data_IF_328944160913
#
_entry.id   IF_328944160913
#
_cell.length_a   1.000
_cell.length_b   1.000
_cell.length_c   1.000
_cell.angle_alpha   90.00
_cell.angle_beta   90.00
_cell.angle_gamma   90.00
#
_symmetry.space_group_name_H-M   'P 1'
#
loop_
_entity.id
_entity.type
_entity.pdbx_description
1 polymer ?
#
# COMPACT_ATOMS: atom_id res chain seq x y z
N UNK A 1 -11.16 27.06 -3.55
CA UNK A 1 -11.20 27.11 -1.81
C UNK A 1 -11.77 25.75 -1.85
N UNK A 2 -10.85 24.53 -2.28
CA UNK A 2 -11.39 22.81 -1.66
C UNK A 2 -11.60 23.15 -0.07
N UNK A 3 -12.81 22.61 0.32
CA UNK A 3 -12.70 22.41 1.78
C UNK A 3 -12.11 21.24 1.98
N UNK A 4 -11.31 20.65 2.30
CA UNK A 4 -10.55 19.92 2.91
C UNK A 4 -11.53 19.51 4.04
N UNK A 5 -12.40 18.23 3.33
CA UNK A 5 -12.84 17.49 4.75
C UNK A 5 -12.53 16.98 5.32
N UNK A 6 -12.84 18.25 6.39
CA UNK A 6 -12.31 17.83 7.92
C UNK A 6 -12.30 16.30 8.42
N UNK A 7 -11.36 15.45 8.28
CA UNK A 7 -11.61 14.34 9.46
C UNK A 7 -12.45 13.98 10.66
N UNK A 8 -13.88 13.88 10.84
CA UNK A 8 -14.74 14.20 11.93
C UNK A 8 -14.51 12.88 13.45
N UNK A 9 -13.61 13.54 13.38
CA UNK A 9 -13.12 12.36 15.32
C UNK A 9 -13.96 13.09 16.15
N UNK A 10 -14.87 11.68 17.10
CA UNK A 10 -15.38 11.87 17.96
C UNK A 10 -16.95 13.10 18.02
N UNK A 11 -18.30 12.66 17.37
CA UNK A 11 -19.09 13.39 17.53
C UNK A 11 -20.47 12.22 16.61
N UNK A 12 -21.10 12.21 17.80
CA UNK A 12 -21.95 10.86 17.65
C UNK A 12 -22.49 10.32 15.81
N UNK A 13 -22.32 9.82 15.27
CA UNK A 13 -22.38 9.01 14.47
C UNK A 13 -23.33 8.04 14.50
N UNK A 14 -24.12 8.24 13.68
CA UNK A 14 -25.61 7.29 13.08
C UNK A 14 -25.07 6.26 12.07
N UNK A 15 -25.12 4.90 12.14
CA UNK A 15 -24.21 4.35 11.38
C UNK A 15 -24.68 4.47 9.80
N UNK A 16 -24.32 3.82 8.94
CA UNK A 16 -24.68 4.54 7.57
C UNK A 16 -25.47 3.86 7.24
N UNK A 17 -26.79 4.16 6.46
CA UNK A 17 -27.91 3.83 6.48
C UNK A 17 -27.43 2.72 4.61
N UNK A 18 -26.72 3.30 4.23
CA UNK A 18 -26.47 2.64 2.46
C UNK A 18 -25.45 2.56 2.35
N UNK A 19 -24.83 1.60 1.43
CA UNK A 19 -23.60 1.15 1.06
C UNK A 19 -22.65 0.78 2.04
N UNK A 20 -23.46 -0.42 2.85
CA UNK A 20 -22.52 -1.11 3.78
C UNK A 20 -21.91 -2.29 2.99
N UNK A 21 -21.20 -2.83 2.93
CA UNK A 21 -20.40 -3.97 2.17
C UNK A 21 -20.40 -4.67 3.37
N UNK A 22 -19.50 -4.65 4.57
CA UNK A 22 -19.71 -5.41 5.94
C UNK A 22 -19.84 -4.60 7.23
N UNK A 23 -21.14 -5.31 7.76
CA UNK A 23 -21.25 -4.94 9.24
C UNK A 23 -20.85 -6.23 10.36
N UNK A 24 -19.42 -5.64 11.09
CA UNK A 24 -19.44 -6.74 12.15
C UNK A 24 -19.13 -6.24 14.03
N UNK A 25 -20.52 -7.13 14.25
CA UNK A 25 -20.33 -6.48 15.80
C UNK A 25 -19.81 -7.12 16.78
N UNK A 26 -19.61 -7.15 18.11
CA UNK A 26 -18.54 -7.76 18.90
C UNK A 26 -16.72 -7.27 18.47
N UNK A 27 -16.63 -6.13 17.99
CA UNK A 27 -15.39 -5.02 17.76
C UNK A 27 -14.68 -4.36 18.78
N UNK A 28 -13.71 -4.38 19.68
CA UNK A 28 -13.20 -3.85 20.53
C UNK A 28 -11.93 -2.88 19.10
N UNK A 29 -12.01 -1.68 19.49
CA UNK A 29 -11.38 -0.29 18.75
C UNK A 29 -10.26 0.39 19.61
N UNK A 30 -9.31 0.50 19.41
CA UNK A 30 -7.90 1.13 20.06
C UNK A 30 -7.39 2.32 18.97
N UNK A 31 -7.09 3.47 19.50
CA UNK A 31 -6.56 4.87 18.97
C UNK A 31 -5.06 4.81 19.53
N UNK A 32 -3.88 4.52 18.98
CA UNK A 32 -3.03 4.21 19.45
C UNK A 32 -2.86 3.55 20.09
N UNK A 33 -2.11 3.35 22.07
CA UNK A 33 -2.70 2.60 22.90
C UNK A 33 -3.91 2.50 23.92
N UNK A 34 -4.82 3.66 23.59
CA UNK A 34 -6.05 3.96 24.22
C UNK A 34 -6.99 2.78 23.78
N UNK A 35 -7.41 2.22 24.05
CA UNK A 35 -8.83 1.21 24.04
C UNK A 35 -10.32 2.09 24.33
N UNK A 36 -11.21 2.08 23.17
CA UNK A 36 -12.28 3.24 22.95
C UNK A 36 -13.29 2.16 23.37
N UNK A 37 -12.93 0.44 23.68
CA UNK A 37 -14.17 -0.27 24.21
C UNK A 37 -14.56 -1.07 23.25
N UNK A 38 -15.77 -1.78 23.28
CA UNK A 38 -16.22 -3.03 22.17
C UNK A 38 -17.84 -2.24 21.93
N UNK A 39 -17.61 -2.82 20.36
CA UNK A 39 -18.82 -1.78 19.61
C UNK A 39 -19.07 -2.40 18.23
N UNK A 40 -19.92 -2.25 17.22
CA UNK A 40 -19.62 -2.93 15.83
C UNK A 40 -18.78 -1.59 14.89
N UNK A 41 -18.38 -2.32 13.99
CA UNK A 41 -17.42 -1.74 13.02
C UNK A 41 -18.79 -2.26 11.73
N UNK A 42 -17.95 -1.19 10.93
CA UNK A 42 -19.26 -0.76 9.60
C UNK A 42 -18.47 -0.14 8.59
N UNK A 43 -17.91 -1.68 7.72
CA UNK A 43 -17.71 -0.58 6.47
C UNK A 43 -18.66 -0.41 5.49
N UNK A 44 -18.75 0.53 5.10
CA UNK A 44 -19.60 1.05 3.93
C UNK A 44 -18.69 1.48 2.49
N UNK A 45 -19.44 1.77 1.62
CA UNK A 45 -18.45 2.17 0.40
C UNK A 45 -18.03 3.60 0.42
N UNK A 46 -18.92 4.43 1.27
CA UNK A 46 -18.13 5.93 1.63
C UNK A 46 -17.23 5.88 2.60
N UNK A 47 -17.48 5.05 3.52
CA UNK A 47 -16.64 5.30 4.86
C UNK A 47 -16.82 4.05 5.64
N UNK A 48 -15.68 3.79 6.97
CA UNK A 48 -15.60 3.26 7.71
C UNK A 48 -15.72 3.96 9.21
N UNK A 49 -16.92 3.28 9.64
CA UNK A 49 -17.34 3.91 10.80
C UNK A 49 -17.50 2.80 12.19
N UNK A 50 -16.92 2.82 13.17
CA UNK A 50 -17.43 1.91 14.67
C UNK A 50 -17.95 3.12 15.72
N UNK A 51 -18.99 2.08 16.13
CA UNK A 51 -19.76 2.55 17.57
C UNK A 51 -19.93 1.67 18.49
N UNK A 52 -19.60 2.66 19.71
CA UNK A 52 -19.71 1.68 20.89
C UNK A 52 -21.01 1.31 21.40
N UNK A 53 -21.00 -0.18 21.73
CA UNK A 53 -21.71 -0.77 22.29
C UNK A 53 -22.08 -0.46 23.93
N UNK A 54 -21.35 0.28 24.49
CA UNK A 54 -20.98 0.72 25.74
C UNK A 54 -21.57 1.88 26.13
N UNK A 55 -21.57 2.95 25.27
CA UNK A 55 -21.82 3.91 25.30
C UNK A 55 -22.09 4.48 24.13
N UNK A 56 -24.01 4.69 24.48
CA UNK A 56 -24.97 5.19 23.38
C UNK A 56 -24.25 6.67 22.66
N UNK A 57 -24.63 6.59 21.68
CA UNK A 57 -23.96 7.66 20.85
C UNK A 57 -22.37 8.00 20.74
N UNK A 58 -21.32 6.98 20.89
CA UNK A 58 -20.34 7.48 21.18
C UNK A 58 -19.54 6.54 19.74
N UNK A 59 -18.88 7.55 19.06
CA UNK A 59 -18.26 6.64 17.84
C UNK A 59 -17.44 7.36 16.61
N UNK A 60 -17.15 6.91 16.06
CA UNK A 60 -16.53 7.70 15.07
C UNK A 60 -16.61 7.24 13.60
N UNK A 61 -16.31 8.07 12.19
CA UNK A 61 -16.27 7.64 11.21
C UNK A 61 -15.16 8.26 9.85
N UNK A 62 -14.53 7.60 9.09
CA UNK A 62 -13.44 7.78 8.58
C UNK A 62 -13.64 7.53 7.53
N UNK A 63 -13.07 8.51 6.05
CA UNK A 63 -13.36 8.46 4.65
C UNK A 63 -12.27 7.89 4.71
N UNK A 64 -12.17 6.90 2.90
CA UNK A 64 -11.63 6.14 2.76
C UNK A 64 -9.92 6.80 2.16
N UNK A 65 -9.63 8.00 1.92
CA UNK A 65 -8.56 8.99 1.24
C UNK A 65 -8.02 9.29 2.86
N UNK A 66 -8.41 8.78 3.76
CA UNK A 66 -7.97 9.81 5.23
C UNK A 66 -7.02 8.60 5.54
N UNK A 67 -7.36 7.03 4.94
CA UNK A 67 -6.50 5.76 5.53
C UNK A 67 -5.52 5.49 4.91
N UNK A 68 -4.42 6.00 5.51
CA UNK A 68 -3.11 6.07 4.58
C UNK A 68 -2.82 3.65 4.20
N UNK A 69 -2.86 3.18 5.45
CA UNK A 69 -2.75 2.09 5.29
C UNK A 69 -3.90 1.10 6.00
N UNK A 70 -4.16 0.06 5.60
CA UNK A 70 -4.59 -0.94 6.17
C UNK A 70 -4.19 -2.42 5.89
N UNK A 71 -4.01 -2.95 6.66
CA UNK A 71 -3.99 -4.66 7.00
C UNK A 71 -4.32 -5.36 7.90
N UNK A 72 -3.85 -6.56 7.99
CA UNK A 72 -4.29 -7.79 8.53
C UNK A 72 -3.32 -7.87 9.52
N UNK A 73 -3.11 -7.79 10.90
CA UNK A 73 -1.94 -7.97 11.69
C UNK A 73 -2.14 -9.18 12.77
N UNK A 74 -1.32 -10.36 12.46
CA UNK A 74 -1.52 -11.49 13.03
C UNK A 74 -0.23 -11.85 14.63
N UNK A 75 0.20 -10.71 14.76
CA UNK A 75 1.80 -10.86 14.94
C UNK A 75 1.26 -10.11 16.94
N UNK A 76 1.47 -11.15 16.90
CA UNK A 76 1.00 -11.41 18.77
C UNK A 76 1.88 -10.45 20.14
N UNK A 77 3.03 -10.75 19.15
CA UNK A 77 4.13 -10.11 19.62
C UNK A 77 4.82 -8.90 19.83
N UNK A 78 3.77 -8.10 18.99
CA UNK A 78 3.39 -6.55 18.69
C UNK A 78 2.26 -6.08 19.49
N UNK A 79 1.18 -7.04 19.24
CA UNK A 79 -0.05 -6.32 20.30
C UNK A 79 -1.03 -7.84 20.42
N UNK A 80 -1.26 -8.26 21.52
CA UNK A 80 -1.67 -9.40 22.05
C UNK A 80 -3.12 -10.34 21.42
N UNK A 81 -3.51 -9.54 20.43
CA UNK A 81 -4.63 -10.11 19.39
C UNK A 81 -4.71 -9.92 18.10
N UNK A 82 -4.77 -10.72 17.17
CA UNK A 82 -5.03 -10.36 15.81
C UNK A 82 -6.37 -9.31 15.16
N UNK A 83 -5.69 -8.44 14.46
CA UNK A 83 -6.71 -7.16 14.47
C UNK A 83 -6.69 -6.72 13.25
N UNK A 84 -7.51 -5.92 13.11
CA UNK A 84 -7.63 -4.96 11.24
C UNK A 84 -6.86 -4.07 11.87
N UNK A 85 -5.99 -3.59 11.58
CA UNK A 85 -4.65 -1.89 11.77
C UNK A 85 -4.61 -1.65 10.81
N UNK A 86 -5.49 -0.07 10.80
CA UNK A 86 -5.29 1.04 10.04
C UNK A 86 -4.23 2.23 10.22
N UNK A 87 -3.79 3.02 9.93
CA UNK A 87 -2.69 4.25 9.73
C UNK A 87 -3.72 5.33 8.96
N UNK A 88 -3.76 6.17 9.47
CA UNK A 88 -4.71 7.25 9.07
C UNK A 88 -3.93 8.57 9.74
N UNK A 89 -4.07 9.44 8.51
CA UNK A 89 -3.29 10.70 8.70
C UNK A 89 -4.30 11.61 9.33
N UNK A 90 -2.68 12.49 10.00
CA UNK A 90 -3.41 13.63 11.00
C UNK A 90 -3.24 12.85 12.41
N UNK A 91 -2.96 13.88 13.28
CA UNK A 91 -3.11 13.60 14.90
C UNK A 91 -4.56 13.33 15.39
N UNK A 92 -5.42 12.01 15.51
CA UNK A 92 -6.61 12.29 16.04
C UNK A 92 -6.44 11.66 17.47
N UNK A 93 -5.50 12.07 18.34
CA UNK A 93 -5.28 12.01 20.01
C UNK A 93 -5.58 13.22 19.99
N UNK A 94 -6.28 12.82 21.18
CA UNK A 94 -6.73 14.39 22.09
C UNK A 94 -5.40 14.80 22.83
N UNK A 95 -4.38 14.29 22.56
CA UNK A 95 -3.06 14.36 23.83
C UNK A 95 -2.74 15.85 23.64
N UNK A 96 -2.65 16.68 23.73
CA UNK A 96 -1.96 17.63 23.79
C UNK A 96 -0.58 17.84 24.88
N UNK A 97 -0.04 16.49 25.05
CA UNK A 97 0.83 16.11 26.05
C UNK A 97 1.57 14.51 25.62
N UNK A 98 1.98 14.75 24.21
CA UNK A 98 2.90 13.97 23.28
C UNK A 98 4.18 14.93 23.59
N UNK A 99 4.94 14.76 24.84
CA UNK A 99 6.08 15.34 24.88
C UNK A 99 6.96 14.46 23.94
N UNK A 100 7.37 15.35 23.03
CA UNK A 100 9.03 14.48 22.28
C UNK A 100 9.07 13.40 22.37
N UNK A 101 8.26 12.68 21.24
CA UNK A 101 9.08 11.69 20.32
C UNK A 101 9.08 12.96 19.04
N UNK A 102 9.79 13.61 19.42
CA UNK A 102 11.01 14.32 18.08
C UNK A 102 11.37 12.82 17.18
N UNK A 103 10.59 12.72 16.59
CA UNK A 103 11.73 12.32 15.07
C UNK A 103 11.61 13.67 14.60
N UNK A 104 12.88 14.18 14.60
CA UNK A 104 13.36 14.92 14.35
C UNK A 104 13.60 15.40 12.44
N UNK A 105 12.63 14.57 11.84
CA UNK A 105 12.17 14.76 10.66
C UNK A 105 11.03 15.46 10.59
N UNK A 106 11.53 16.08 9.90
CA UNK A 106 10.46 17.53 9.76
C UNK A 106 9.63 17.02 8.61
N UNK A 107 9.96 15.90 8.30
CA UNK A 107 8.66 15.28 7.10
C UNK A 107 7.86 14.61 6.93
N UNK A 108 8.14 13.90 8.14
CA UNK A 108 6.81 13.09 8.47
C UNK A 108 5.57 13.17 9.08
N UNK A 109 4.92 13.54 7.92
CA UNK A 109 3.11 13.75 8.11
C UNK A 109 2.49 13.29 9.43
N UNK A 110 2.28 13.76 10.47
CA UNK A 110 1.55 12.99 11.89
C UNK A 110 0.22 12.22 11.49
N UNK A 111 0.34 10.71 12.21
CA UNK A 111 -0.55 10.13 11.35
C UNK A 111 -1.10 9.24 12.89
N UNK A 112 -2.55 8.28 12.96
CA UNK A 112 -2.78 8.04 13.79
C UNK A 112 -2.92 6.37 13.53
N UNK A 113 -2.02 5.20 14.42
CA UNK A 113 -2.67 4.20 14.50
C UNK A 113 -3.99 3.97 14.83
N UNK A 114 -4.77 2.99 13.99
CA UNK A 114 -6.43 2.51 14.79
C UNK A 114 -6.07 1.07 14.77
N UNK A 115 -6.74 0.09 15.85
CA UNK A 115 -6.44 -1.15 15.84
C UNK A 115 -7.91 -1.68 15.98
N UNK A 116 -8.80 -2.72 15.20
CA UNK A 116 -9.94 -3.40 15.52
C UNK A 116 -10.20 -4.98 15.85
N UNK A 117 -10.03 -5.06 16.61
CA UNK A 117 -10.17 -6.87 17.36
C UNK A 117 -10.93 -7.01 17.41
N UNK A 118 -11.87 -7.77 16.17
CA UNK A 118 -13.06 -8.89 16.71
C UNK A 118 -13.14 -10.00 17.23
N UNK A 119 -14.06 -10.57 18.18
CA UNK A 119 -14.29 -11.42 18.82
C UNK A 119 -13.80 -12.83 18.10
N UNK A 120 -14.16 -12.64 17.01
CA UNK A 120 -14.21 -13.92 15.85
C UNK A 120 -13.28 -13.09 15.14
N UNK A 121 -12.15 -14.22 14.91
CA UNK A 121 -10.87 -13.45 14.28
C UNK A 121 -11.02 -14.14 12.40
N UNK A 122 -12.37 -15.34 12.56
CA UNK A 122 -12.20 -15.62 10.40
C UNK A 122 -12.38 -14.50 9.79
N UNK A 123 -13.27 -13.58 10.46
CA UNK A 123 -13.78 -12.27 9.87
C UNK A 123 -12.63 -11.34 9.52
N UNK A 124 -11.78 -11.35 9.85
CA UNK A 124 -10.21 -10.43 9.48
C UNK A 124 -10.40 -10.35 7.98
N UNK A 125 -9.82 -11.34 7.32
CA UNK A 125 -9.53 -11.28 5.66
C UNK A 125 -10.65 -11.20 5.18
N UNK A 126 -12.26 -11.26 5.56
CA UNK A 126 -13.26 -10.46 4.63
C UNK A 126 -13.29 -8.99 5.26
N UNK A 127 -13.34 -8.27 6.32
CA UNK A 127 -12.93 -7.07 6.57
C UNK A 127 -11.83 -6.64 5.77
N UNK A 128 -10.73 -7.14 6.04
CA UNK A 128 -9.71 -6.93 4.65
C UNK A 128 -10.16 -6.45 3.19
N UNK A 129 -10.56 -7.23 2.80
CA UNK A 129 -11.25 -7.39 2.05
C UNK A 129 -12.15 -6.50 1.77
N UNK A 130 -13.12 -6.32 2.10
CA UNK A 130 -14.12 -5.41 2.12
C UNK A 130 -13.44 -3.54 2.26
N UNK A 131 -12.84 -3.79 2.92
CA UNK A 131 -12.13 -1.98 3.15
C UNK A 131 -11.12 -1.95 2.01
N UNK A 132 -10.51 -2.90 1.28
CA UNK A 132 -9.90 -3.34 -0.06
C UNK A 132 -10.49 -2.79 -1.54
N UNK A 133 -11.63 -3.52 -1.45
CA UNK A 133 -12.72 -3.05 -2.20
C UNK A 133 -13.15 -1.65 -2.22
N UNK A 134 -13.37 -1.33 -1.21
CA UNK A 134 -13.72 0.41 -1.04
C UNK A 134 -13.06 1.29 -1.36
N UNK A 135 -11.35 1.61 -1.20
CA UNK A 135 -10.49 1.62 -1.25
C UNK A 135 -10.50 2.34 -2.62
N UNK A 136 -10.14 0.93 -3.89
CA UNK A 136 -10.50 0.81 -4.88
C UNK A 136 -11.34 2.30 -5.93
N UNK A 137 -12.42 2.19 -4.71
CA UNK A 137 -13.70 3.40 -5.19
C UNK A 137 -13.54 5.13 -5.29
N UNK A 138 -11.93 4.56 -4.17
CA UNK A 138 -11.76 5.99 -3.65
C UNK A 138 -10.38 6.73 -4.51
N UNK A 139 -10.03 7.14 -5.36
CA UNK A 139 -8.79 7.20 -5.56
C UNK A 139 -8.51 8.63 -5.71
N UNK A 140 -7.13 9.33 -5.32
CA UNK A 140 -6.79 10.52 -4.83
C UNK A 140 -7.20 11.62 -6.05
N UNK A 141 -7.59 12.42 -5.70
CA UNK A 141 -7.76 13.64 -6.95
C UNK A 141 -6.79 14.13 -7.79
N UNK A 142 -5.64 14.04 -6.62
CA UNK A 142 -4.09 14.37 -7.60
C UNK A 142 -3.38 13.41 -8.70
N UNK A 143 -3.87 11.98 -8.46
CA UNK A 143 -3.61 10.87 -9.15
C UNK A 143 -4.14 10.68 -10.66
N UNK A 144 -5.08 11.85 -10.52
CA UNK A 144 -5.66 12.04 -12.20
C UNK A 144 -4.50 12.27 -12.67
N UNK A 145 -3.91 13.22 -12.55
CA UNK A 145 -2.47 13.94 -13.65
C UNK A 145 -1.17 12.34 -13.62
N UNK A 146 -1.69 11.47 -13.77
CA UNK A 146 -1.01 10.23 -14.15
C UNK A 146 -1.53 9.59 -15.52
N UNK A 147 -1.06 10.74 -16.60
CA UNK A 147 -1.37 10.22 -17.82
C UNK A 147 -1.98 8.58 -18.00
N UNK A 148 -2.98 8.60 -18.44
CA UNK A 148 -3.11 7.20 -18.87
C UNK A 148 -2.64 7.42 -20.58
N UNK A 149 -1.46 7.12 -20.46
CA UNK A 149 -0.37 6.93 -21.26
C UNK A 149 0.72 5.51 -20.93
N UNK A 150 0.55 4.77 -20.06
CA UNK A 150 0.84 4.13 -19.83
C UNK A 150 0.95 2.36 -19.80
N UNK A 151 -0.64 2.19 -20.93
CA UNK A 151 -0.65 1.46 -22.09
C UNK A 151 -1.01 1.56 -22.99
N UNK A 152 -0.05 0.93 -23.97
CA UNK A 152 -0.31 1.44 -25.77
C UNK A 152 -0.71 0.13 -25.86
N UNK A 153 -2.42 0.31 -25.66
CA UNK A 153 -3.04 -0.56 -26.37
C UNK A 153 -4.36 0.42 -27.19
N UNK A 154 -3.37 0.62 -28.51
CA UNK A 154 -4.02 1.30 -29.21
C UNK A 154 -3.10 0.97 -30.31
N UNK A 155 -4.00 0.75 -32.01
CA UNK A 155 -3.25 0.48 -32.66
C UNK A 155 -2.46 1.65 -33.83
N UNK A 156 -2.45 2.66 -33.05
CA UNK A 156 -2.08 3.86 -33.84
C UNK A 156 -0.95 4.01 -33.40
N UNK A 157 -0.32 3.42 -32.29
CA UNK A 157 1.20 3.84 -32.44
C UNK A 157 1.98 3.30 -33.41
N UNK A 158 1.96 2.62 -34.18
CA UNK A 158 2.48 1.49 -35.32
C UNK A 158 3.16 2.63 -36.22
N UNK A 159 2.78 4.04 -36.56
CA UNK A 159 2.74 4.92 -37.54
C UNK A 159 3.70 5.83 -37.53
N UNK A 160 3.78 6.13 -36.23
CA UNK A 160 4.96 7.23 -35.49
C UNK A 160 6.49 6.63 -35.75
N UNK A 161 6.29 5.36 -35.66
CA UNK A 161 7.85 4.81 -35.64
C UNK A 161 9.11 5.44 -36.60
N UNK A 162 10.07 5.83 -35.83
CA UNK A 162 10.96 5.39 -36.74
C UNK A 162 11.43 4.77 -37.94
N UNK A 163 12.28 4.56 -38.84
CA UNK A 163 12.25 3.60 -39.78
C UNK A 163 13.36 2.37 -38.81
N UNK A 164 14.14 2.88 -38.20
CA UNK A 164 14.79 1.62 -37.57
C UNK A 164 13.57 1.42 -36.31
N UNK A 165 12.99 1.84 -36.17
CA UNK A 165 11.55 1.26 -35.26
C UNK A 165 10.54 0.31 -35.61
N UNK A 166 10.48 0.82 -37.25
CA UNK A 166 9.69 -0.13 -38.32
C UNK A 166 10.67 -1.18 -38.43
N UNK A 167 12.01 -1.36 -38.58
CA UNK A 167 12.25 -2.15 -38.83
C UNK A 167 13.05 -3.41 -37.68
N UNK A 168 12.93 -2.90 -36.29
CA UNK A 168 13.16 -4.00 -35.01
C UNK A 168 11.82 -4.41 -34.76
N UNK A 169 10.63 -3.38 -34.97
CA UNK A 169 9.33 -4.35 -35.15
C UNK A 169 9.36 -5.40 -36.20
N UNK A 170 9.34 -5.21 -37.07
CA UNK A 170 9.26 -6.51 -38.71
C UNK A 170 10.41 -7.32 -38.01
N UNK A 171 11.37 -7.38 -37.37
CA UNK A 171 12.39 -8.13 -37.21
C UNK A 171 11.63 -9.28 -36.05
N UNK A 172 10.68 -8.39 -34.42
CA UNK A 172 10.38 -9.23 -33.81
C UNK A 172 9.09 -9.85 -34.44
N UNK A 173 8.58 -9.29 -35.27
CA UNK A 173 7.13 -10.06 -35.49
C UNK A 173 7.79 -11.24 -36.72
N UNK A 174 8.83 -11.07 -36.95
CA UNK A 174 9.74 -12.57 -38.37
C UNK A 174 10.03 -13.95 -37.23
N UNK A 175 10.97 -12.98 -35.76
CA UNK A 175 10.68 -14.20 -34.73
C UNK A 175 9.75 -14.84 -34.24
N UNK A 176 8.31 -14.00 -34.36
CA UNK A 176 7.17 -14.53 -33.60
C UNK A 176 6.44 -15.21 -34.29
N UNK A 177 6.20 -15.18 -35.37
CA UNK A 177 5.52 -15.59 -37.13
C UNK A 177 5.99 -17.22 -37.09
N UNK A 178 7.46 -17.40 -37.19
CA UNK A 178 7.87 -18.74 -37.31
C UNK A 178 7.78 -19.55 -35.89
N UNK A 179 6.41 -19.52 -35.89
CA UNK A 179 5.59 -21.21 -34.88
C UNK A 179 6.59 -22.76 -35.65
N UNK A 180 7.84 -22.69 -35.56
CA UNK A 180 8.48 -23.70 -36.03
C UNK A 180 10.11 -23.90 -35.07
N UNK A 181 10.12 -24.41 -33.87
CA UNK A 181 11.61 -24.31 -33.10
C UNK A 181 12.98 -24.49 -34.10
N UNK A 182 13.56 -23.54 -34.54
CA UNK A 182 14.68 -23.93 -35.04
C UNK A 182 15.62 -22.22 -34.80
N UNK A 183 16.47 -22.51 -33.38
CA UNK A 183 17.41 -21.55 -33.45
C UNK A 183 18.59 -21.50 -34.43
N UNK A 184 19.04 -20.24 -34.85
CA UNK A 184 20.28 -20.34 -35.69
C UNK A 184 21.50 -21.00 -34.87
N UNK A 185 21.93 -21.91 -35.60
CA UNK A 185 22.40 -22.82 -35.56
C UNK A 185 24.37 -21.97 -35.59
N UNK A 186 24.49 -21.14 -34.81
CA UNK A 186 25.57 -20.74 -34.85
C UNK A 186 26.95 -21.98 -34.69
N UNK A 187 27.10 -22.93 -35.50
CA UNK A 187 28.52 -23.50 -35.70
C UNK A 187 29.67 -23.00 -36.22
N UNK A 188 30.63 -22.59 -34.99
CA UNK A 188 31.80 -22.49 -35.52
C UNK A 188 32.50 -22.64 -34.10
N UNK A 189 33.21 -24.17 -33.97
CA UNK A 189 34.47 -24.75 -33.24
C UNK A 189 34.90 -23.98 -32.31
N UNK A 190 35.06 -25.08 -31.49
CA UNK A 190 36.13 -25.68 -30.89
C UNK A 190 37.65 -25.58 -30.84
N UNK A 191 37.90 -25.20 -29.57
CA UNK A 191 38.53 -25.48 -28.88
C UNK A 191 38.30 -25.46 -27.39
N UNK A 192 38.55 -25.93 -26.10
CA UNK A 192 39.48 -26.72 -26.31
C UNK A 192 40.22 -26.50 -24.99
N UNK A 193 40.51 -26.99 -23.76
CA UNK A 193 41.29 -26.69 -22.83
C UNK A 193 40.93 -25.20 -21.74
N UNK A 194 41.27 -25.66 -20.39
CA UNK A 194 41.74 -25.20 -19.07
C UNK A 194 41.43 -23.92 -18.47
N UNK A 195 40.96 -23.87 -17.26
CA UNK A 195 41.34 -23.42 -16.26
C UNK A 195 41.63 -22.27 -15.93
N UNK A 196 41.91 -21.81 -14.74
CA UNK A 196 42.23 -20.63 -13.71
C UNK A 196 41.90 -19.31 -14.56
N UNK A 197 41.14 -17.54 -13.88
CA UNK A 197 41.52 -17.15 -12.62
C UNK A 197 40.79 -16.47 -12.04
N UNK A 198 40.46 -16.31 -10.82
CA UNK A 198 39.73 -15.70 -9.63
C UNK A 198 40.53 -14.58 -9.46
N UNK A 199 40.33 -13.19 -9.78
CA UNK A 199 41.24 -12.04 -10.09
C UNK A 199 40.48 -11.16 -10.09
N UNK A 200 39.32 -10.50 -9.46
CA UNK A 200 38.00 -9.41 -9.57
C UNK A 200 37.79 -8.76 -8.15
N UNK A 201 38.53 -9.31 -6.65
CA UNK A 201 38.77 -8.30 -5.94
C UNK A 201 40.14 -8.41 -5.08
N UNK A 202 41.08 -7.52 -5.88
CA UNK A 202 42.11 -6.53 -5.06
C UNK A 202 42.13 -5.36 -5.84
N UNK A 203 41.24 -4.67 -4.54
CA UNK A 203 41.89 -2.85 -4.33
C UNK A 203 41.24 -2.30 -3.65
N UNK A 204 40.88 -3.15 -2.12
CA UNK A 204 41.02 -2.26 -0.95
C UNK A 204 42.28 -2.52 -0.29
N UNK A 205 42.43 -1.58 0.53
CA UNK A 205 43.59 -1.43 1.53
C UNK A 205 45.12 -1.54 0.82
N UNK A 206 46.15 -0.28 0.69
CA UNK A 206 47.39 -0.30 1.64
C UNK A 206 47.65 1.48 0.96
N UNK A 207 47.23 2.05 1.80
CA UNK A 207 47.91 3.58 1.81
C UNK A 207 48.81 3.48 3.69
N UNK A 208 49.90 3.08 3.80
CA UNK A 208 50.89 3.08 5.14
C UNK A 208 51.83 4.48 4.33
N UNK A 209 52.72 4.77 5.13
CA UNK A 209 53.28 5.71 5.13
C UNK A 209 54.39 6.28 4.32
N UNK A 210 54.26 7.77 4.91
CA UNK A 210 55.45 8.89 4.81
C UNK A 210 54.63 10.26 5.18
N UNK A 211 55.39 11.07 5.87
CA UNK A 211 57.07 11.46 6.65
C UNK A 211 56.85 11.60 8.11
N UNK A 212 57.84 11.37 9.11
CA UNK A 212 58.90 12.31 9.43
C UNK A 212 58.21 13.37 10.11
#
# INVERSE_FOLDING_TARGET
>A
MVVKEEMVLLSSCSPPDEGIRKKQENTSAFVGEKALGKGTLFIAESCLSWQSSEHEGQGFSLQYPGISIHAVSRDLTAFPHECLYLMVEGDLTDDANREDEESDDEDIDPSTEMRFVPDDKTVLDQLYKAMSDCQILHPDEDDSDFDEGGFYEGEDGLDHLSEQGQANLQLMENLLGQGDGQLPNNNHAENGDDAIIDEQFEDADEDEDMEQ
#
